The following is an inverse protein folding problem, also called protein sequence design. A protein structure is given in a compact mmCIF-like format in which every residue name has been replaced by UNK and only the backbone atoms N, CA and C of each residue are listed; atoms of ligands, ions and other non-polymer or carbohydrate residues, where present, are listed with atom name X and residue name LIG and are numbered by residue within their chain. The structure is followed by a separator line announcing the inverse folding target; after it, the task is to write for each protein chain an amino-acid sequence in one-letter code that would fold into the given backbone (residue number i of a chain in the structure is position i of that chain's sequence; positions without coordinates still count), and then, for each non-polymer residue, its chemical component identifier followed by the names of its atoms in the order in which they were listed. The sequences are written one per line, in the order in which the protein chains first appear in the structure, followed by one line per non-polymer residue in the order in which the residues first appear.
data_IF_380405451215
#
_entry.id   IF_380405451215
#
_cell.length_a   1.000
_cell.length_b   1.000
_cell.length_c   1.000
_cell.angle_alpha   90.00
_cell.angle_beta   90.00
_cell.angle_gamma   90.00
#
_symmetry.space_group_name_H-M   'P 1'
#
loop_
_entity.id
_entity.type
_entity.pdbx_description
1 polymer ?
#
# COMPACT_ATOMS: atom_id res chain seq x y z
N UNK A 1 46.55 25.48 -20.39
CA UNK A 1 45.19 25.19 -21.22
C UNK A 1 45.05 23.80 -20.96
N UNK A 2 45.74 22.34 -20.80
CA UNK A 2 45.61 21.36 -20.92
C UNK A 2 45.11 20.87 -19.16
N UNK A 3 45.50 21.84 -18.02
CA UNK A 3 45.38 21.68 -17.04
C UNK A 3 44.10 21.99 -16.37
N UNK A 4 42.94 23.21 -17.42
CA UNK A 4 42.15 23.61 -17.12
C UNK A 4 41.20 22.82 -17.73
N UNK A 5 41.02 21.86 -18.92
CA UNK A 5 40.79 21.49 -19.54
C UNK A 5 39.93 19.83 -18.58
N UNK A 6 41.45 19.11 -17.67
CA UNK A 6 41.02 18.49 -17.41
C UNK A 6 40.47 18.35 -16.22
N UNK A 7 40.33 19.62 -15.30
CA UNK A 7 39.55 20.22 -14.74
C UNK A 7 37.90 20.33 -14.85
N UNK A 8 37.64 20.73 -15.59
CA UNK A 8 36.25 20.54 -16.33
C UNK A 8 35.68 19.10 -16.36
N UNK A 9 36.39 18.38 -16.96
CA UNK A 9 35.91 17.06 -17.20
C UNK A 9 35.61 16.25 -15.91
N UNK A 10 36.46 16.64 -14.62
CA UNK A 10 36.19 15.80 -13.72
C UNK A 10 35.27 16.42 -12.57
N UNK A 11 34.97 17.75 -12.95
CA UNK A 11 33.69 18.28 -12.24
C UNK A 11 32.34 18.06 -13.15
N UNK A 12 32.48 17.38 -14.26
CA UNK A 12 31.22 17.27 -15.30
C UNK A 12 30.84 15.81 -14.67
N UNK A 13 32.04 15.17 -14.54
CA UNK A 13 32.52 13.78 -14.17
C UNK A 13 31.68 13.27 -12.31
N UNK A 14 31.94 14.62 -11.68
CA UNK A 14 31.31 14.15 -10.34
C UNK A 14 30.01 15.11 -10.53
N UNK A 15 29.63 16.10 -11.25
CA UNK A 15 28.06 16.22 -11.59
C UNK A 15 27.27 14.98 -12.01
N UNK A 16 27.80 14.58 -12.89
CA UNK A 16 27.10 13.12 -13.73
C UNK A 16 26.80 12.33 -12.50
N UNK A 17 27.68 11.63 -11.96
CA UNK A 17 27.97 10.71 -10.33
C UNK A 17 26.95 11.19 -9.67
N UNK A 18 27.34 11.98 -8.89
CA UNK A 18 26.35 12.73 -7.59
C UNK A 18 24.71 12.51 -8.65
N UNK A 19 24.27 13.12 -10.19
CA UNK A 19 23.02 13.16 -10.56
C UNK A 19 22.20 11.73 -10.46
N UNK A 20 23.44 10.69 -11.08
CA UNK A 20 22.89 9.24 -11.12
C UNK A 20 22.80 8.74 -10.21
N UNK A 21 23.10 9.14 -9.05
CA UNK A 21 22.95 8.73 -7.26
C UNK A 21 21.37 9.43 -6.95
N UNK A 22 20.91 10.24 -7.46
CA UNK A 22 19.66 10.41 -7.26
C UNK A 22 18.69 9.86 -8.12
N UNK A 23 19.25 8.93 -9.12
CA UNK A 23 18.24 8.15 -9.90
C UNK A 23 18.05 6.85 -8.73
N UNK A 24 18.22 6.98 -7.87
CA UNK A 24 17.26 5.31 -7.14
C UNK A 24 15.87 5.00 -7.84
N UNK A 25 16.61 3.73 -8.05
CA UNK A 25 14.73 2.94 -8.43
C UNK A 25 14.31 2.99 -6.96
N UNK A 26 14.18 4.13 -6.79
CA UNK A 26 12.93 4.01 -5.73
C UNK A 26 11.80 3.34 -5.76
N UNK A 27 11.76 1.77 -5.82
CA UNK A 27 10.80 0.90 -5.79
C UNK A 27 9.95 1.17 -4.74
N UNK A 28 8.43 1.50 -6.28
CA UNK A 28 7.43 2.15 -5.47
C UNK A 28 6.41 1.07 -4.60
N UNK A 29 5.66 1.36 -3.64
CA UNK A 29 5.35 0.40 -2.78
C UNK A 29 3.93 0.62 -2.55
N UNK A 30 3.33 -0.62 -2.89
CA UNK A 30 1.90 -0.45 -3.06
C UNK A 30 1.39 -0.90 -1.37
N UNK A 31 0.05 -0.04 -0.97
CA UNK A 31 -0.61 -0.60 -0.32
C UNK A 31 -2.00 -1.08 -0.84
N UNK A 32 -1.81 -2.30 -0.51
CA UNK A 32 -2.96 -3.44 -1.11
C UNK A 32 -3.91 -3.63 0.33
N UNK A 33 -5.02 -4.09 0.15
CA UNK A 33 -6.03 -4.31 0.71
C UNK A 33 -6.44 -5.36 -0.03
N UNK A 34 -6.20 -6.87 1.04
CA UNK A 34 -7.04 -7.90 0.85
C UNK A 34 -8.16 -8.31 1.53
N UNK A 35 -9.70 -7.88 0.84
CA UNK A 35 -10.78 -8.12 1.48
C UNK A 35 -11.25 -9.55 1.59
N UNK A 36 -12.15 -9.81 2.41
CA UNK A 36 -13.10 -11.22 2.46
C UNK A 36 -14.57 -10.77 3.06
N UNK A 37 -15.01 -10.97 1.79
CA UNK A 37 -16.42 -10.82 2.06
C UNK A 37 -17.38 -11.69 2.68
N UNK A 38 -18.44 -11.84 3.99
CA UNK A 38 -18.99 -13.33 4.01
C UNK A 38 -20.56 -12.25 4.02
N UNK A 39 -21.86 -13.02 3.72
CA UNK A 39 -22.82 -12.52 3.68
C UNK A 39 -23.85 -13.74 4.71
N UNK A 40 -23.85 -13.09 5.68
CA UNK A 40 -25.34 -14.39 6.81
C UNK A 40 -23.97 -15.39 6.94
N UNK A 41 -22.75 -14.97 7.53
CA UNK A 41 -21.36 -15.91 7.91
C UNK A 41 -21.27 -16.61 6.19
N UNK A 42 -21.33 -16.68 5.24
CA UNK A 42 -21.12 -17.83 4.11
C UNK A 42 -20.13 -17.18 3.74
N UNK A 43 -18.77 -17.16 2.94
CA UNK A 43 -17.89 -16.44 2.26
C UNK A 43 -18.45 -16.22 1.02
N UNK A 44 -17.94 -15.23 0.60
CA UNK A 44 -18.62 -14.83 -0.58
C UNK A 44 -17.41 -14.94 -1.63
N UNK A 45 -16.94 -13.71 -1.51
CA UNK A 45 -15.71 -13.53 -2.29
C UNK A 45 -14.88 -12.95 -1.29
N UNK A 46 -12.94 -13.47 -2.14
CA UNK A 46 -11.83 -12.67 -1.93
C UNK A 46 -11.30 -11.55 -2.86
N UNK A 47 -10.71 -10.61 -2.93
CA UNK A 47 -10.11 -9.91 -3.85
C UNK A 47 -9.14 -9.01 -3.06
N UNK A 48 -8.02 -8.55 -4.14
CA UNK A 48 -7.47 -7.75 -3.50
C UNK A 48 -7.13 -6.04 -4.28
N UNK A 49 -7.12 -5.29 -3.66
CA UNK A 49 -7.49 -3.83 -4.23
C UNK A 49 -6.19 -3.17 -3.76
N UNK A 50 -5.48 -2.43 -5.00
CA UNK A 50 -4.51 -1.87 -4.88
C UNK A 50 -4.70 -0.32 -4.72
N UNK A 51 -4.75 -0.02 -3.33
CA UNK A 51 -5.58 1.45 -2.77
C UNK A 51 -4.94 3.04 -3.18
N UNK A 52 -3.38 2.44 -2.89
CA UNK A 52 -2.07 3.61 -3.14
C UNK A 52 -0.94 3.12 -2.94
N UNK A 53 0.04 4.01 -3.97
CA UNK A 53 1.25 4.04 -4.21
C UNK A 53 2.54 4.75 -3.10
N UNK A 54 3.52 4.34 -2.59
CA UNK A 54 4.49 5.46 -1.94
C UNK A 54 6.04 5.34 -2.38
N UNK A 55 6.37 5.94 -2.79
CA UNK A 55 8.10 5.86 -2.58
C UNK A 55 8.75 5.02 -1.74
N UNK A 56 8.27 4.59 -0.74
CA UNK A 56 9.08 3.25 0.12
C UNK A 56 8.50 3.03 0.80
N UNK A 57 8.75 1.56 1.47
CA UNK A 57 8.16 0.73 2.08
C UNK A 57 7.74 1.44 3.81
N UNK A 58 8.55 2.56 4.53
CA UNK A 58 8.54 3.32 5.52
C UNK A 58 7.28 4.05 5.24
N UNK A 59 7.29 4.70 4.33
CA UNK A 59 6.35 5.71 3.56
C UNK A 59 4.40 5.08 3.60
N UNK A 60 4.71 3.53 2.53
CA UNK A 60 3.76 2.55 3.05
C UNK A 60 2.82 2.44 4.16
N UNK A 61 3.81 2.10 5.66
CA UNK A 61 3.66 1.57 6.58
C UNK A 61 2.81 2.90 7.43
N UNK A 62 3.50 4.05 7.02
CA UNK A 62 3.07 5.11 7.44
C UNK A 62 1.89 5.69 7.72
N UNK A 63 1.63 5.58 6.22
CA UNK A 63 0.38 6.07 5.71
C UNK A 63 -0.84 4.84 6.20
N UNK A 64 -0.56 3.88 6.05
CA UNK A 64 -1.36 2.89 6.92
C UNK A 64 -1.63 2.85 7.77
N UNK A 65 -0.77 3.32 9.08
CA UNK A 65 -1.00 3.50 10.07
C UNK A 65 -2.08 4.59 10.33
N UNK A 66 -1.46 5.73 9.48
CA UNK A 66 -2.21 7.05 9.33
C UNK A 66 -3.90 7.05 8.88
N UNK A 67 -4.02 5.85 8.08
CA UNK A 67 -5.31 5.29 7.21
C UNK A 67 -5.94 4.57 9.02
N UNK A 68 -5.30 3.95 9.65
CA UNK A 68 -6.10 3.33 10.89
C UNK A 68 -6.53 4.25 11.56
N UNK A 69 -5.19 5.68 12.01
CA UNK A 69 -5.74 6.25 13.39
C UNK A 69 -6.84 7.15 12.94
N UNK A 70 -6.80 7.78 11.13
CA UNK A 70 -8.02 8.52 10.94
C UNK A 70 -9.25 7.50 10.31
N UNK A 71 -9.31 6.30 10.69
CA UNK A 71 -10.98 5.92 10.09
C UNK A 71 -11.84 6.21 10.86
N UNK A 72 -12.85 6.86 10.30
CA UNK A 72 -13.92 6.72 10.39
C UNK A 72 -14.68 5.92 11.82
N UNK A 73 -14.41 6.02 12.84
CA UNK A 73 -15.62 4.67 13.58
C UNK A 73 -17.11 5.15 13.58
N UNK A 74 -17.87 4.46 12.65
CA UNK A 74 -18.70 4.21 13.06
C UNK A 74 -19.94 3.57 14.00
N UNK A 75 -20.40 4.32 14.53
CA UNK A 75 -21.35 3.76 15.59
C UNK A 75 -22.56 3.50 15.66
N UNK A 76 -23.06 2.79 15.00
CA UNK A 76 -24.35 2.66 14.93
C UNK A 76 -25.04 1.15 15.18
N UNK A 77 -26.33 0.72 15.81
CA UNK A 77 -26.88 -0.26 16.39
C UNK A 77 -26.61 -1.61 15.39
N UNK A 78 -26.38 -1.00 14.08
CA UNK A 78 -26.49 -1.57 13.22
C UNK A 78 -24.99 -2.35 12.03
N UNK A 79 -24.07 -1.45 13.01
CA UNK A 79 -22.76 -1.57 12.29
C UNK A 79 -21.72 -1.77 13.49
N UNK A 80 -20.95 -2.63 13.45
CA UNK A 80 -19.20 -3.08 14.27
C UNK A 80 -18.30 -2.89 13.61
N UNK A 81 -17.62 -2.05 14.30
CA UNK A 81 -16.17 -2.01 13.59
C UNK A 81 -14.76 -2.50 14.37
N UNK A 82 -13.77 -3.20 13.89
CA UNK A 82 -12.85 -3.71 15.02
C UNK A 82 -11.37 -3.32 14.16
N UNK A 83 -10.05 -2.93 15.01
CA UNK A 83 -9.09 -2.86 14.37
C UNK A 83 -8.00 -3.83 14.61
N UNK A 84 -7.58 -4.62 14.35
CA UNK A 84 -6.42 -5.55 15.00
C UNK A 84 -5.04 -5.43 14.40
N UNK A 85 -4.65 -4.20 14.74
CA UNK A 85 -2.85 -4.27 14.02
C UNK A 85 -3.42 -3.57 12.50
N UNK A 86 -3.13 -4.66 11.34
CA UNK A 86 -3.35 -4.29 10.08
C UNK A 86 -4.68 -4.50 9.75
N UNK A 87 -5.71 -5.58 10.34
CA UNK A 87 -6.73 -5.70 9.76
C UNK A 87 -7.75 -5.19 10.77
N UNK A 88 -8.63 -4.61 9.49
CA UNK A 88 -10.03 -3.99 9.69
C UNK A 88 -10.98 -4.98 9.58
N UNK A 89 -11.75 -5.26 10.70
CA UNK A 89 -13.34 -6.00 10.59
C UNK A 89 -14.35 -4.85 10.68
N UNK A 90 -15.09 -5.02 9.76
CA UNK A 90 -16.43 -4.14 9.66
C UNK A 90 -17.71 -5.34 9.54
N UNK A 91 -18.76 -5.28 10.49
CA UNK A 91 -19.97 -5.89 9.99
C UNK A 91 -21.07 -5.10 10.30
N UNK A 92 -21.55 -5.09 9.26
CA UNK A 92 -23.09 -4.50 8.95
C UNK A 92 -24.59 -5.19 8.72
N UNK A 93 -25.75 -4.79 9.27
CA UNK A 93 -27.05 -5.44 9.15
C UNK A 93 -27.04 -6.41 10.21
N UNK A 94 -28.34 -7.29 9.86
CA UNK A 94 -28.59 -8.13 10.90
C UNK A 94 -29.10 -9.72 9.84
N UNK A 95 -29.26 -10.85 11.08
CA UNK A 95 -29.45 -12.08 10.46
C UNK A 95 -28.80 -12.38 9.14
N UNK A 96 -30.21 -12.82 8.01
CA UNK A 96 -29.56 -12.93 6.98
C UNK A 96 -29.19 -11.70 5.61
N UNK A 97 -29.27 -10.79 5.91
CA UNK A 97 -28.83 -9.42 5.59
C UNK A 97 -27.31 -9.02 6.25
N UNK A 98 -26.49 -9.42 7.18
CA UNK A 98 -25.55 -9.23 7.53
C UNK A 98 -24.31 -9.29 6.62
N UNK A 99 -23.40 -8.74 6.91
CA UNK A 99 -22.23 -8.86 5.78
C UNK A 99 -21.32 -8.62 6.72
N UNK A 100 -19.76 -8.92 6.46
CA UNK A 100 -19.10 -9.16 7.53
C UNK A 100 -17.75 -9.29 6.19
N UNK A 101 -16.87 -7.80 6.81
CA UNK A 101 -15.58 -7.48 5.43
C UNK A 101 -14.48 -7.76 6.70
N UNK A 102 -13.66 -8.55 6.13
CA UNK A 102 -12.83 -9.00 6.70
C UNK A 102 -11.64 -7.99 5.64
N UNK A 103 -10.55 -6.65 5.95
CA UNK A 103 -9.74 -6.19 4.72
C UNK A 103 -8.37 -6.35 5.71
N UNK A 104 -7.19 -7.15 5.26
CA UNK A 104 -5.56 -7.12 5.41
C UNK A 104 -5.10 -6.45 4.97
N UNK A 105 -4.86 -5.72 4.78
CA UNK A 105 -3.35 -4.78 4.31
C UNK A 105 -2.58 -4.48 4.48
N UNK A 106 -0.93 -4.58 3.56
CA UNK A 106 0.12 -5.18 3.22
C UNK A 106 0.67 -4.15 2.07
N UNK A 107 1.44 -3.60 2.69
CA UNK A 107 2.74 -3.38 1.84
C UNK A 107 3.62 -3.82 1.32
N UNK A 108 3.34 -3.94 -0.25
CA UNK A 108 4.29 -4.39 -1.16
C UNK A 108 5.15 -3.95 -2.29
N UNK A 109 5.75 -4.13 -2.27
CA UNK A 109 6.55 -3.38 -3.48
C UNK A 109 5.94 -3.49 -5.16
N UNK A 110 6.15 -2.22 -5.58
CA UNK A 110 4.75 -2.55 -7.26
C UNK A 110 5.42 -3.69 -7.96
N UNK A 111 6.79 -4.40 -8.38
CA UNK A 111 6.72 -5.59 -8.69
C UNK A 111 5.93 -6.57 -8.41
N UNK A 112 5.29 -6.56 -7.00
CA UNK A 112 4.42 -8.08 -6.61
C UNK A 112 3.16 -7.42 -6.37
N UNK A 113 2.94 -8.61 -7.45
CA UNK A 113 1.08 -8.60 -7.59
C UNK A 113 0.69 -9.70 -6.53
N UNK A 114 -0.23 -9.08 -5.81
CA UNK A 114 -0.93 -10.61 -5.09
C UNK A 114 -1.72 -11.09 -5.25
N UNK A 115 -2.55 -10.55 -6.54
CA UNK A 115 -3.54 -11.54 -7.36
C UNK A 115 -2.93 -12.74 -7.77
N UNK A 116 -1.45 -12.83 -8.15
CA UNK A 116 -1.40 -13.92 -8.56
C UNK A 116 -0.80 -13.79 -10.22
N UNK A 117 -0.53 -14.43 -10.93
CA UNK A 117 -0.16 -14.13 -12.58
C UNK A 117 -1.00 -13.85 -13.73
N UNK A 118 -1.21 -12.42 -13.35
CA UNK A 118 -2.34 -12.31 -14.75
C UNK A 118 -2.45 -13.31 -15.93
N UNK A 119 -3.63 -13.74 -16.75
CA UNK A 119 -4.20 -15.01 -16.94
C UNK A 119 -3.19 -15.06 -18.38
N UNK A 120 -2.96 -16.22 -19.15
CA UNK A 120 -2.17 -16.39 -20.70
C UNK A 120 -2.81 -15.93 -21.31
#
# INVERSE_FOLDING_TARGET
MMRLARRTALLVALYVLTSAATAHAECAWVMWGQIDESHAGVRRAVWWDPESAYPSDERCKQALQEKFRAFPKIDTPEMSQEVLGNVFFMRSGSGSNSVTRTTIYRCLPDTVDPRGPKGK
#
